data_IF_607136072831
#
_entry.id   IF_607136072831
#
_cell.length_a   1.000
_cell.length_b   1.000
_cell.length_c   1.000
_cell.angle_alpha   90.00
_cell.angle_beta   90.00
_cell.angle_gamma   90.00
#
_symmetry.space_group_name_H-M   'P 1'
#
loop_
_entity.id
_entity.type
_entity.pdbx_description
1 polymer ?
#
# COMPACT_ATOMS: atom_id res chain seq x y z
N UNK A 1 -10.94 2.11 -29.35
CA UNK A 1 -9.96 2.51 -28.11
C UNK A 1 -9.43 1.58 -27.40
N UNK A 2 -8.14 1.86 -27.10
CA UNK A 2 -7.61 0.28 -26.31
C UNK A 2 -7.99 0.77 -25.29
N UNK A 3 -8.21 -0.56 -24.20
CA UNK A 3 -8.24 -0.77 -22.98
C UNK A 3 -7.23 -0.37 -22.02
N UNK A 4 -7.31 0.48 -20.77
CA UNK A 4 -5.70 1.61 -20.26
C UNK A 4 -5.29 0.26 -19.44
N UNK A 5 -4.01 -0.28 -19.04
CA UNK A 5 -3.86 -0.80 -18.90
C UNK A 5 -3.19 -0.67 -17.35
N UNK A 6 -3.45 -1.28 -16.32
CA UNK A 6 -2.91 -1.22 -15.10
C UNK A 6 -1.54 -1.51 -14.50
N UNK A 7 -1.26 -0.58 -13.87
CA UNK A 7 0.06 -0.56 -13.41
C UNK A 7 0.32 -1.92 -12.58
N UNK A 8 0.95 -3.00 -13.04
CA UNK A 8 1.28 -4.28 -12.40
C UNK A 8 2.24 -4.12 -11.00
N UNK A 9 3.02 -2.90 -10.97
CA UNK A 9 3.62 -2.59 -9.50
C UNK A 9 2.71 -1.97 -8.74
N UNK A 10 1.94 -1.29 -8.60
CA UNK A 10 0.74 -0.63 -7.60
C UNK A 10 0.06 -2.39 -7.88
N UNK A 11 -0.86 -2.84 -8.58
CA UNK A 11 -1.64 -3.66 -8.23
C UNK A 11 -0.77 -5.04 -7.38
N UNK A 12 0.05 -5.04 -7.36
CA UNK A 12 0.50 -5.80 -6.14
C UNK A 12 0.70 -5.48 -4.93
N UNK A 13 0.92 -4.40 -4.59
CA UNK A 13 1.36 -3.47 -3.68
C UNK A 13 -0.15 -3.39 -2.72
N UNK A 14 -0.92 -2.68 -3.57
CA UNK A 14 -2.40 -1.70 -3.40
C UNK A 14 -3.80 -2.64 -3.30
N UNK A 15 -4.43 -3.12 -2.51
CA UNK A 15 -5.16 -3.83 -2.33
C UNK A 15 -7.09 -3.10 -2.49
N UNK A 16 -7.67 -2.60 -3.10
CA UNK A 16 -9.19 -1.98 -2.81
C UNK A 16 -9.71 -2.83 -1.59
N UNK A 17 -10.30 -1.90 -0.82
CA UNK A 17 -11.47 -2.13 -0.02
C UNK A 17 -12.18 -1.62 -0.15
N UNK A 18 -13.47 -1.43 0.72
CA UNK A 18 -14.88 -0.74 0.39
C UNK A 18 -14.73 0.36 0.43
N UNK A 19 -13.47 1.06 1.53
CA UNK A 19 -13.69 2.50 2.23
C UNK A 19 -12.58 3.20 1.44
N UNK A 20 -11.43 2.14 0.34
CA UNK A 20 -10.45 2.51 -0.27
C UNK A 20 -9.50 2.17 -0.19
N UNK A 21 -7.89 2.03 -0.04
CA UNK A 21 -6.92 1.24 -0.23
C UNK A 21 -6.31 0.68 0.70
N UNK A 22 -5.29 -0.40 0.89
CA UNK A 22 -4.63 -0.66 1.79
C UNK A 22 -3.40 -1.04 1.61
N UNK A 23 -2.40 -0.71 2.27
CA UNK A 23 -1.02 -1.42 1.74
C UNK A 23 -0.42 -1.90 3.48
N UNK A 24 0.92 -2.68 2.59
CA UNK A 24 2.09 -3.07 3.75
C UNK A 24 3.02 -1.81 4.25
N UNK A 25 3.20 -1.96 5.91
CA UNK A 25 3.86 -1.18 5.92
C UNK A 25 5.29 -1.44 5.72
N UNK A 26 5.99 0.17 5.68
CA UNK A 26 7.75 0.27 5.15
C UNK A 26 8.22 -0.48 6.76
N UNK A 27 9.73 -0.33 6.46
CA UNK A 27 10.41 -0.53 7.63
C UNK A 27 10.62 -1.90 8.09
N UNK A 28 10.16 -2.71 7.97
CA UNK A 28 10.27 -3.97 8.52
C UNK A 28 11.10 -5.23 7.43
N UNK A 29 12.15 -4.69 6.78
CA UNK A 29 12.76 -5.92 6.15
C UNK A 29 14.18 -6.17 6.69
N UNK A 30 14.70 -5.09 7.10
CA UNK A 30 16.35 -5.20 7.86
C UNK A 30 16.40 -4.33 8.46
N UNK A 31 17.73 -4.27 9.16
CA UNK A 31 17.85 -3.48 10.43
C UNK A 31 16.94 -3.17 11.58
N UNK A 32 16.37 -4.50 11.83
CA UNK A 32 15.13 -5.03 12.88
C UNK A 32 15.89 -5.13 14.53
N UNK A 33 17.41 -5.03 14.69
CA UNK A 33 17.95 -5.51 15.83
C UNK A 33 17.58 -4.23 16.93
N UNK A 34 18.11 -2.71 16.16
CA UNK A 34 18.31 -2.31 17.11
C UNK A 34 16.82 -1.02 16.93
N UNK A 35 15.36 -1.97 16.65
CA UNK A 35 13.72 -1.75 16.54
C UNK A 35 13.32 -2.30 17.94
N UNK A 36 13.32 -1.33 18.74
CA UNK A 36 12.15 -1.90 19.92
C UNK A 36 11.04 -2.96 19.21
N UNK A 37 10.78 -3.70 20.22
CA UNK A 37 9.62 -4.97 20.33
C UNK A 37 8.39 -4.36 19.96
N UNK A 38 8.43 -2.93 20.30
CA UNK A 38 6.72 -2.34 20.56
C UNK A 38 7.01 -1.88 19.00
N UNK A 39 7.74 -1.12 18.73
CA UNK A 39 7.86 -0.49 16.81
C UNK A 39 7.45 -1.42 15.92
N UNK A 40 8.02 -2.72 15.96
CA UNK A 40 8.18 -4.03 15.32
C UNK A 40 6.86 -4.82 15.33
N UNK A 41 5.88 -4.96 16.23
CA UNK A 41 5.06 -5.03 16.70
C UNK A 41 3.74 -3.96 15.69
N UNK A 42 4.36 -2.90 16.11
CA UNK A 42 2.69 -1.77 15.25
C UNK A 42 3.15 -1.72 13.77
N UNK A 43 4.44 -1.83 13.20
CA UNK A 43 5.12 -2.07 11.54
C UNK A 43 4.10 -3.95 10.98
N UNK A 44 3.52 -4.42 11.87
CA UNK A 44 2.88 -5.22 11.50
C UNK A 44 2.11 -5.63 10.53
N UNK A 45 0.72 -4.49 10.77
CA UNK A 45 -0.61 -4.53 10.14
C UNK A 45 0.07 -3.83 8.68
N UNK A 46 -1.64 -4.07 8.31
CA UNK A 46 -1.86 -3.18 7.05
C UNK A 46 -2.36 -1.87 7.69
N UNK A 47 -2.10 -0.82 6.84
CA UNK A 47 -2.32 0.56 7.16
C UNK A 47 -3.53 0.67 5.87
N UNK A 48 -4.45 1.61 5.97
CA UNK A 48 -5.06 2.34 5.04
C UNK A 48 -4.14 3.74 4.55
N UNK A 49 -4.28 3.46 3.68
CA UNK A 49 -3.59 4.96 2.62
C UNK A 49 -4.41 6.17 2.88
N UNK A 50 -3.49 7.27 2.72
CA UNK A 50 -3.80 8.75 3.52
C UNK A 50 -4.29 9.16 2.58
N UNK A 51 -5.35 10.04 2.83
CA UNK A 51 -6.27 10.87 1.79
C UNK A 51 -5.38 11.44 0.28
N UNK A 52 -4.51 12.03 0.75
CA UNK A 52 -3.78 13.08 -0.01
C UNK A 52 -3.29 11.57 -1.64
N UNK A 53 -3.09 10.32 -1.35
CA UNK A 53 -2.40 9.43 -2.31
C UNK A 53 -3.54 8.70 -2.92
N UNK A 54 -4.59 8.81 -2.43
CA UNK A 54 -5.47 7.56 -2.87
C UNK A 54 -5.96 8.36 -4.84
N UNK A 55 -6.13 9.48 -5.14
CA UNK A 55 -5.92 9.84 -6.25
C UNK A 55 -4.86 9.60 -7.51
N UNK A 56 -3.75 9.67 -6.75
CA UNK A 56 -2.56 9.23 -7.53
C UNK A 56 -2.58 7.47 -7.94
N UNK A 57 -2.82 6.73 -6.99
CA UNK A 57 -2.93 5.33 -6.99
C UNK A 57 -4.55 4.55 -8.11
N UNK A 58 -5.81 5.17 -7.92
CA UNK A 58 -6.74 5.34 -8.39
C UNK A 58 -6.34 5.48 -10.42
N UNK A 59 -5.41 6.78 -10.31
CA UNK A 59 -4.67 6.80 -11.81
C UNK A 59 -4.31 5.39 -12.20
N UNK A 60 -3.00 4.77 -11.29
CA UNK A 60 -2.65 3.55 -11.64
C UNK A 60 -3.22 2.52 -11.84
N UNK A 61 -4.75 2.41 -11.51
CA UNK A 61 -5.64 1.28 -11.09
C UNK A 61 -6.88 1.64 -11.49
N UNK A 62 -7.06 1.81 -13.40
CA UNK A 62 -7.85 2.10 -13.71
C UNK A 62 -9.24 1.43 -13.49
N UNK A 63 -8.70 0.33 -13.51
CA UNK A 63 -9.86 -1.26 -13.80
C UNK A 63 -9.70 -1.70 -11.95
N UNK A 64 -9.76 -0.98 -11.30
CA UNK A 64 -10.39 -0.98 -9.57
C UNK A 64 -11.58 -0.57 -9.02
#
# INVERSE_FOLDING_TARGET
>A
MPKIKSNSGAAKRFKKTANGFKHKQSFRSHILTKKSTKRKRQLRGMKQIHASDKALIQRMLPNL
#
